data_IF_321554962024
#
_entry.id   IF_321554962024
#
_cell.length_a   1.000
_cell.length_b   1.000
_cell.length_c   1.000
_cell.angle_alpha   90.00
_cell.angle_beta   90.00
_cell.angle_gamma   90.00
#
_symmetry.space_group_name_H-M   'P 1'
#
loop_
_entity.id
_entity.type
_entity.pdbx_description
1 polymer ?
#
# COMPACT_ATOMS: atom_id res chain seq x y z
N UNK A 1 -10.13 -9.95 -23.22
CA UNK A 1 -10.83 -10.89 -22.18
C UNK A 1 -11.86 -10.22 -21.75
N UNK A 2 -13.02 -10.78 -20.79
CA UNK A 2 -13.64 -10.06 -19.95
C UNK A 2 -12.97 -10.85 -18.35
N UNK A 3 -12.83 -9.94 -17.46
CA UNK A 3 -12.35 -9.81 -16.21
C UNK A 3 -13.18 -9.40 -15.35
N UNK A 4 -13.73 -10.64 -14.57
CA UNK A 4 -14.13 -9.82 -12.89
C UNK A 4 -12.79 -9.52 -12.09
N UNK A 5 -12.71 -8.38 -11.70
CA UNK A 5 -12.13 -7.69 -10.37
C UNK A 5 -12.82 -7.55 -9.51
N UNK A 6 -12.15 -8.66 -8.73
CA UNK A 6 -13.64 -8.44 -7.38
C UNK A 6 -12.17 -7.87 -5.78
N UNK A 7 -13.20 -7.18 -5.10
CA UNK A 7 -12.19 -5.95 -3.98
C UNK A 7 -13.12 -6.15 -2.95
N UNK A 8 -12.53 -6.21 -1.67
CA UNK A 8 -13.42 -6.10 -0.14
C UNK A 8 -14.16 -4.73 -0.12
N UNK A 9 -13.35 -3.99 -1.27
CA UNK A 9 -13.56 -2.38 -0.88
C UNK A 9 -14.96 -1.63 -1.64
N UNK A 10 -15.94 -1.70 -0.99
CA UNK A 10 -17.02 -0.83 -1.34
C UNK A 10 -16.99 0.45 -2.68
N UNK A 11 -18.02 0.78 -3.34
CA UNK A 11 -18.02 1.71 -4.02
C UNK A 11 -17.87 2.94 -3.02
N UNK A 12 -16.88 4.28 -3.04
CA UNK A 12 -16.87 5.38 -2.94
C UNK A 12 -15.56 5.17 -1.61
N UNK A 13 -15.26 3.62 -1.12
CA UNK A 13 -14.52 4.03 -0.06
C UNK A 13 -13.53 4.29 -0.15
N UNK A 14 -12.17 4.87 0.25
CA UNK A 14 -11.26 5.86 0.66
C UNK A 14 -10.25 4.40 0.79
N UNK A 15 -10.06 3.41 0.61
CA UNK A 15 -9.36 2.41 0.99
C UNK A 15 -7.93 2.09 -0.09
N UNK A 16 -6.99 1.10 0.45
CA UNK A 16 -5.82 1.14 -0.48
C UNK A 16 -6.46 0.38 -1.27
N UNK A 17 -7.09 -1.01 -1.38
CA UNK A 17 -7.86 -1.89 -1.75
C UNK A 17 -8.70 -1.49 -3.14
N UNK A 18 -9.63 -0.08 -2.93
CA UNK A 18 -10.46 0.21 -3.80
C UNK A 18 -9.39 1.13 -4.81
N UNK A 19 -8.26 2.36 -4.16
CA UNK A 19 -7.74 2.47 -4.89
C UNK A 19 -7.20 1.50 -6.25
N UNK A 20 -6.48 0.49 -5.69
CA UNK A 20 -5.82 -0.88 -6.74
C UNK A 20 -6.64 -1.34 -7.44
N UNK A 21 -7.80 -1.68 -7.08
CA UNK A 21 -8.60 -1.98 -7.99
C UNK A 21 -9.13 -1.21 -9.27
N UNK A 22 -9.52 0.07 -8.98
CA UNK A 22 -9.76 1.26 -9.91
C UNK A 22 -8.91 1.49 -10.89
N UNK A 23 -7.20 1.25 -9.86
CA UNK A 23 -6.20 1.82 -11.17
C UNK A 23 -5.49 0.45 -12.07
N UNK A 24 -5.78 -0.90 -11.50
CA UNK A 24 -5.91 -1.98 -12.19
C UNK A 24 -6.78 -2.06 -13.38
N UNK A 25 -7.95 -2.04 -13.38
CA UNK A 25 -9.15 -1.79 -14.12
C UNK A 25 -8.84 -1.16 -14.67
N UNK A 26 -8.75 0.33 -15.34
CA UNK A 26 -7.83 0.97 -15.60
C UNK A 26 -6.75 0.72 -16.86
N UNK A 27 -5.60 0.28 -16.03
CA UNK A 27 -4.59 -0.75 -16.87
C UNK A 27 -5.48 -1.43 -17.74
N UNK A 28 -6.10 -2.49 -17.31
CA UNK A 28 -6.50 -3.91 -17.85
C UNK A 28 -7.58 -3.11 -19.45
N UNK A 29 -8.32 -2.06 -18.90
CA UNK A 29 -8.73 -1.80 -19.96
C UNK A 29 -8.24 -0.62 -20.98
N UNK A 30 -7.48 -0.04 -20.25
CA UNK A 30 -6.18 0.52 -21.80
C UNK A 30 -5.57 -0.88 -22.67
N UNK A 31 -5.71 -1.74 -22.29
CA UNK A 31 -4.68 -2.51 -22.78
C UNK A 31 -5.85 -3.60 -23.71
N UNK A 32 -6.94 -3.15 -23.99
CA UNK A 32 -8.54 -4.06 -24.09
C UNK A 32 -9.03 -4.93 -23.84
N UNK A 33 -8.77 -5.38 -22.66
CA UNK A 33 -9.64 -6.16 -21.64
C UNK A 33 -11.01 -5.77 -21.01
N UNK A 34 -12.46 -6.49 -21.01
CA UNK A 34 -13.28 -5.57 -20.71
C UNK A 34 -13.17 -6.33 -19.27
N UNK A 35 -13.84 -5.06 -18.18
CA UNK A 35 -13.29 -5.09 -16.90
C UNK A 35 -14.71 -5.02 -15.84
N UNK A 36 -15.44 -5.54 -15.31
CA UNK A 36 -16.03 -5.09 -14.17
C UNK A 36 -15.66 -5.54 -12.94
N UNK A 37 -16.01 -4.51 -11.95
CA UNK A 37 -15.35 -3.79 -10.98
C UNK A 37 -16.66 -4.23 -9.76
N UNK A 38 -16.04 -5.62 -8.61
CA UNK A 38 -17.16 -5.41 -7.98
C UNK A 38 -16.79 -6.06 -6.37
N UNK A 39 -17.91 -5.82 -5.59
CA UNK A 39 -17.32 -6.27 -4.03
C UNK A 39 -17.35 -8.32 -4.12
N UNK A 40 -18.40 -8.49 -4.94
CA UNK A 40 -18.45 -9.93 -5.01
C UNK A 40 -18.75 -10.27 -6.75
N UNK A 41 -18.61 -11.56 -6.95
CA UNK A 41 -19.33 -12.39 -8.12
C UNK A 41 -20.23 -12.85 -8.20
N UNK A 42 -21.34 -12.18 -9.28
CA UNK A 42 -22.34 -12.38 -9.37
C UNK A 42 -22.94 -13.39 -10.28
N UNK A 43 -21.78 -14.32 -10.75
CA UNK A 43 -22.60 -15.14 -11.83
C UNK A 43 -22.66 -14.44 -13.49
N UNK A 44 -21.87 -13.07 -13.17
CA UNK A 44 -21.59 -12.82 -14.64
C UNK A 44 -20.67 -13.65 -15.26
N UNK A 45 -20.67 -13.64 -16.66
CA UNK A 45 -19.76 -14.19 -17.50
C UNK A 45 -18.58 -13.65 -17.67
N UNK A 46 -17.30 -14.39 -17.46
CA UNK A 46 -15.92 -13.99 -17.37
C UNK A 46 -14.86 -14.65 -17.68
N UNK A 47 -13.89 -14.58 -18.70
CA UNK A 47 -12.80 -15.22 -18.79
C UNK A 47 -12.19 -15.46 -17.86
N UNK A 48 -11.56 -14.34 -16.62
CA UNK A 48 -10.77 -14.86 -15.12
C UNK A 48 -11.03 -13.63 -14.50
N UNK A 49 -10.68 -14.29 -13.22
CA UNK A 49 -11.37 -13.06 -12.23
C UNK A 49 -10.31 -12.88 -11.87
N UNK A 50 -9.51 -11.21 -10.98
CA UNK A 50 -9.00 -10.87 -10.69
C UNK A 50 -9.66 -10.83 -9.35
N UNK A 51 -8.81 -10.99 -8.09
CA UNK A 51 -9.28 -11.00 -6.96
C UNK A 51 -8.42 -9.96 -5.79
N UNK A 52 -8.66 -9.78 -5.24
CA UNK A 52 -8.06 -8.60 -4.63
C UNK A 52 -8.20 -9.30 -2.48
N UNK A 53 -7.62 -9.53 -2.35
CA UNK A 53 -7.51 -10.16 -0.13
C UNK A 53 -8.04 -11.78 -0.22
N UNK A 54 -7.09 -11.93 0.09
CA UNK A 54 -7.52 -13.96 0.16
C UNK A 54 -8.90 -14.29 0.83
N UNK A 55 -9.18 -14.21 2.25
CA UNK A 55 -10.15 -13.89 3.05
C UNK A 55 -11.57 -13.56 2.46
N UNK A 56 -11.30 -12.42 2.17
CA UNK A 56 -12.94 -11.25 2.15
C UNK A 56 -12.84 -11.69 0.86
N UNK A 57 -12.38 -12.03 -0.56
CA UNK A 57 -13.09 -12.25 -1.60
C UNK A 57 -13.06 -13.74 -1.83
N UNK A 58 -12.60 -14.78 -0.71
CA UNK A 58 -12.91 -16.16 -0.64
C UNK A 58 -14.12 -16.32 -1.32
N UNK A 59 -15.11 -16.71 -0.82
CA UNK A 59 -16.63 -16.57 -1.51
C UNK A 59 -16.96 -16.55 -3.19
N UNK A 60 -16.45 -15.48 -3.97
CA UNK A 60 -16.29 -15.31 -5.37
C UNK A 60 -14.95 -16.04 -5.76
N UNK A 61 -14.48 -16.21 -5.20
CA UNK A 61 -13.05 -17.06 -5.76
C UNK A 61 -13.40 -18.57 -6.03
N UNK A 62 -14.51 -19.05 -4.97
CA UNK A 62 -14.30 -21.07 -4.43
C UNK A 62 -15.50 -20.94 -5.37
N UNK A 63 -16.75 -19.25 -5.82
CA UNK A 63 -17.74 -20.04 -6.83
C UNK A 63 -17.47 -19.73 -8.07
N UNK A 64 -16.18 -18.95 -8.57
CA UNK A 64 -15.69 -18.91 -10.00
C UNK A 64 -15.27 -20.01 -11.02
N UNK A 65 -15.81 -20.10 -11.53
CA UNK A 65 -15.58 -21.63 -12.44
C UNK A 65 -14.54 -21.36 -13.50
N UNK A 66 -13.77 -20.48 -13.27
CA UNK A 66 -12.64 -19.86 -14.19
C UNK A 66 -11.20 -19.90 -13.74
N UNK A 67 -10.19 -19.45 -14.04
CA UNK A 67 -9.01 -18.85 -13.34
C UNK A 67 -8.49 -17.98 -13.12
N UNK A 68 -8.35 -17.86 -11.81
CA UNK A 68 -8.09 -16.82 -11.03
C UNK A 68 -6.60 -16.16 -10.84
N UNK A 69 -6.87 -15.51 -10.14
CA UNK A 69 -5.39 -14.57 -10.14
C UNK A 69 -5.87 -14.11 -9.06
N UNK A 70 -5.22 -14.11 -7.73
CA UNK A 70 -5.30 -13.71 -6.40
C UNK A 70 -4.24 -12.38 -6.14
N UNK A 71 -4.56 -11.92 -5.69
CA UNK A 71 -3.25 -10.47 -5.13
C UNK A 71 -4.07 -10.37 -3.43
N UNK A 72 -2.74 -10.89 -2.46
CA UNK A 72 -2.68 -10.82 -2.01
C UNK A 72 -2.17 -9.32 -1.24
N UNK A 73 -2.94 -8.08 -0.56
CA UNK A 73 -2.93 -7.27 -0.26
C UNK A 73 -2.48 -6.26 1.11
N UNK A 74 -2.30 -7.18 1.87
CA UNK A 74 -2.01 -6.47 3.42
C UNK A 74 -2.29 -7.87 4.65
N UNK A 75 -3.33 -7.85 5.19
CA UNK A 75 -3.46 -8.51 6.06
C UNK A 75 -3.43 -10.20 6.10
N UNK A 76 -3.70 -10.20 4.94
CA UNK A 76 -4.20 -11.39 3.94
C UNK A 76 -2.98 -12.22 4.03
N UNK A 77 -1.69 -11.58 3.81
CA UNK A 77 -0.41 -11.85 3.21
C UNK A 77 0.62 -12.46 4.52
N UNK A 78 -0.04 -11.68 5.95
CA UNK A 78 0.89 -11.61 6.71
C UNK A 78 0.44 -12.55 8.11
N UNK A 79 -1.02 -12.01 8.23
CA UNK A 79 -2.05 -12.75 9.20
C UNK A 79 -3.18 -14.12 8.45
N UNK A 80 -4.06 -13.61 7.40
CA UNK A 80 -4.84 -14.09 7.12
C UNK A 80 -4.33 -15.71 6.72
N UNK A 81 -3.48 -15.48 6.07
CA UNK A 81 -3.08 -16.79 5.06
C UNK A 81 -2.41 -18.20 6.13
N UNK A 82 -2.03 -17.34 7.60
CA UNK A 82 -1.58 -18.79 8.55
C UNK A 82 -2.92 -19.06 9.63
N UNK A 83 -4.00 -18.06 9.41
CA UNK A 83 -4.80 -18.36 10.61
C UNK A 83 -6.88 -19.11 10.25
N UNK A 84 -6.72 -18.33 8.78
CA UNK A 84 -7.77 -18.45 8.20
C UNK A 84 -7.88 -19.38 6.99
N UNK A 85 -8.82 -20.54 7.62
CA UNK A 85 -8.95 -21.64 6.35
C UNK A 85 -9.42 -21.24 4.85
N UNK A 86 -9.99 -20.28 4.83
CA UNK A 86 -10.60 -19.37 3.43
C UNK A 86 -9.66 -18.67 3.42
N UNK A 87 -8.92 -17.47 3.49
CA UNK A 87 -7.37 -17.45 2.87
C UNK A 87 -6.65 -18.98 2.20
N UNK A 88 -6.57 -19.65 3.19
CA UNK A 88 -5.62 -20.79 2.54
C UNK A 88 -6.57 -22.05 1.27
N UNK A 89 -7.58 -22.14 1.47
CA UNK A 89 -8.36 -22.19 0.48
C UNK A 89 -8.51 -21.68 -0.98
N UNK A 90 -8.27 -20.05 -0.74
CA UNK A 90 -8.22 -19.15 -1.88
C UNK A 90 -6.78 -19.19 -2.55
N UNK A 91 -5.50 -19.41 -1.63
CA UNK A 91 -3.86 -19.64 -1.98
C UNK A 91 -4.31 -20.89 -2.69
N UNK A 92 -5.07 -22.07 -2.48
CA UNK A 92 -5.19 -23.33 -3.02
C UNK A 92 -5.94 -22.84 -4.21
N UNK A 93 -7.26 -22.61 -4.86
CA UNK A 93 -7.90 -21.97 -5.87
C UNK A 93 -7.09 -21.26 -7.02
N UNK A 94 -6.70 -20.52 -6.58
CA UNK A 94 -6.05 -19.35 -7.44
C UNK A 94 -5.26 -20.34 -8.20
N UNK A 95 -4.83 -19.76 -10.09
CA UNK A 95 -3.86 -19.75 -10.76
C UNK A 95 -2.28 -19.73 -10.72
N UNK A 96 -2.34 -18.23 -10.12
CA UNK A 96 -1.40 -17.15 -10.13
C UNK A 96 -1.88 -15.93 -8.92
N UNK A 97 -0.35 -15.74 -8.63
CA UNK A 97 -0.33 -15.35 -7.16
C UNK A 97 0.09 -13.55 -7.36
N UNK A 98 -0.60 -12.89 -7.08
CA UNK A 98 0.28 -11.40 -7.03
C UNK A 98 0.43 -11.14 -5.68
N UNK A 99 1.83 -10.20 -5.67
CA UNK A 99 2.40 -9.76 -4.56
C UNK A 99 3.27 -8.16 -4.61
N UNK A 100 2.61 -7.67 -3.60
CA UNK A 100 2.73 -6.15 -3.82
C UNK A 100 4.18 -5.50 -3.58
N UNK A 101 5.03 -5.87 -2.81
CA UNK A 101 6.36 -6.10 -2.97
C UNK A 101 7.21 -7.67 -2.97
N UNK A 102 8.53 -7.62 -2.97
CA UNK A 102 9.14 -8.86 -2.87
C UNK A 102 9.34 -9.56 -1.82
N UNK A 103 9.30 -8.53 -1.11
CA UNK A 103 9.61 -9.75 0.79
C UNK A 103 8.67 -10.12 0.99
N UNK A 104 7.14 -9.88 0.40
CA UNK A 104 5.89 -11.02 0.59
C UNK A 104 5.88 -12.20 0.05
N UNK A 105 6.52 -12.53 -0.80
CA UNK A 105 7.18 -13.81 -1.08
C UNK A 105 7.99 -14.67 -0.37
N UNK A 106 8.65 -14.31 0.79
CA UNK A 106 8.78 -15.44 2.30
C UNK A 106 7.79 -15.19 3.19
N UNK A 107 6.51 -14.90 3.46
CA UNK A 107 5.51 -15.41 3.39
C UNK A 107 4.80 -16.71 3.67
N UNK A 108 4.76 -17.20 2.30
CA UNK A 108 4.22 -18.87 2.12
C UNK A 108 5.27 -19.22 0.69
N UNK A 109 5.03 -20.48 1.04
CA UNK A 109 5.55 -21.47 -0.17
C UNK A 109 5.08 -21.73 -1.04
N UNK A 110 4.70 -21.90 -1.84
CA UNK A 110 3.65 -22.49 -2.89
C UNK A 110 4.55 -22.88 -4.62
N UNK A 111 4.11 -23.89 -5.36
CA UNK A 111 4.56 -24.10 -6.31
C UNK A 111 3.54 -22.87 -7.86
N UNK A 112 3.07 -22.53 -7.71
CA UNK A 112 2.37 -21.45 -7.72
C UNK A 112 3.56 -20.46 -8.53
N UNK A 113 2.93 -19.75 -9.83
CA UNK A 113 3.99 -18.63 -9.94
C UNK A 113 3.48 -17.17 -9.35
N UNK A 114 3.92 -16.44 -8.68
CA UNK A 114 4.15 -15.53 -8.30
C UNK A 114 4.76 -14.20 -8.47
N UNK A 115 3.85 -13.13 -9.05
CA UNK A 115 3.99 -12.27 -9.83
C UNK A 115 4.58 -10.80 -8.89
N UNK A 116 5.54 -9.66 -8.90
CA UNK A 116 5.85 -8.80 -8.08
C UNK A 116 4.97 -7.48 -8.31
N UNK A 117 4.10 -6.98 -7.90
CA UNK A 117 3.33 -5.49 -8.73
C UNK A 117 3.27 -5.05 -7.84
N UNK A 118 4.62 -3.91 -8.15
CA UNK A 118 4.89 -2.92 -7.08
C UNK A 118 3.57 -1.92 -7.76
N UNK A 119 2.48 -1.37 -6.69
CA UNK A 119 1.92 -0.28 -6.36
C UNK A 119 2.67 0.74 -7.17
N UNK A 120 1.80 1.96 -8.16
CA UNK A 120 2.43 2.89 -8.56
C UNK A 120 1.72 4.08 -7.96
N UNK A 121 2.09 5.36 -8.12
CA UNK A 121 1.56 6.62 -8.40
C UNK A 121 1.69 7.39 -9.50
N UNK A 122 0.36 7.68 -10.33
CA UNK A 122 -0.10 8.62 -11.26
C UNK A 122 0.70 9.85 -11.27
N UNK A 123 0.57 10.60 -10.07
CA UNK A 123 0.84 11.92 -9.76
C UNK A 123 2.01 12.75 -10.23
N UNK A 124 1.90 14.16 -10.52
CA UNK A 124 2.81 14.68 -11.06
C UNK A 124 3.26 15.98 -10.37
N UNK A 125 2.84 16.00 -9.51
CA UNK A 125 3.15 16.87 -8.01
C UNK A 125 4.98 17.07 -7.36
N UNK A 126 5.29 17.53 -7.44
CA UNK A 126 6.83 17.87 -7.00
C UNK A 126 6.52 18.29 -5.33
N UNK A 127 7.65 17.56 -4.81
CA UNK A 127 8.25 17.73 -3.43
C UNK A 127 8.56 19.36 -3.51
N UNK A 128 7.87 20.12 -2.58
CA UNK A 128 8.34 21.59 -1.97
C UNK A 128 7.82 21.78 -0.75
N UNK A 129 8.90 21.04 0.04
CA UNK A 129 8.55 21.76 1.53
C UNK A 129 8.47 22.87 2.14
N UNK A 130 8.00 23.40 2.95
CA UNK A 130 7.31 24.77 3.79
C UNK A 130 8.82 24.92 4.27
N UNK A 131 9.22 26.36 4.03
CA UNK A 131 10.92 26.98 4.75
C UNK A 131 10.85 27.38 6.56
N UNK A 132 9.68 27.49 7.04
CA UNK A 132 9.37 27.83 8.56
C UNK A 132 9.97 26.79 9.45
N UNK A 133 9.50 25.31 9.63
CA UNK A 133 9.64 24.38 10.32
C UNK A 133 9.70 22.94 9.66
N UNK A 134 9.82 21.75 10.59
CA UNK A 134 10.38 20.53 9.47
C UNK A 134 8.73 20.10 9.81
N UNK A 135 7.83 20.18 8.44
CA UNK A 135 6.93 19.39 8.13
C UNK A 135 6.71 17.88 8.02
N UNK A 136 6.31 16.93 9.20
CA UNK A 136 5.83 15.41 9.15
C UNK A 136 4.76 15.45 8.64
N UNK A 137 4.63 14.43 7.66
CA UNK A 137 3.11 13.91 7.23
C UNK A 137 2.86 12.65 7.10
N UNK A 138 1.99 12.34 8.29
CA UNK A 138 0.93 11.10 8.39
C UNK A 138 0.19 10.63 7.53
N UNK A 139 -0.22 9.78 6.56
CA UNK A 139 -1.26 9.37 6.09
C UNK A 139 -1.36 8.14 5.86
N UNK A 140 -2.85 8.23 6.73
CA UNK A 140 -3.29 6.50 6.91
C UNK A 140 -4.65 6.48 8.32
N UNK A 141 -5.80 5.63 7.64
CA UNK A 141 -6.97 5.86 8.75
C UNK A 141 -6.38 5.77 9.98
N UNK A 142 -6.82 5.67 10.91
CA UNK A 142 -6.56 5.59 12.56
C UNK A 142 -7.09 4.42 12.99
N UNK A 143 -6.15 2.91 12.33
CA UNK A 143 -6.25 1.70 13.18
C UNK A 143 -5.50 1.20 13.34
N UNK A 144 -5.52 0.43 14.77
CA UNK A 144 -4.27 -0.17 15.44
C UNK A 144 -3.19 -0.99 14.97
N UNK A 145 -3.26 -1.71 13.33
CA UNK A 145 -2.53 -1.96 12.61
C UNK A 145 -1.87 -0.69 12.05
N UNK A 146 -2.07 0.71 11.94
CA UNK A 146 -1.11 2.02 11.60
C UNK A 146 -0.45 2.50 12.71
N UNK A 147 -0.72 2.01 13.98
CA UNK A 147 0.00 2.86 15.15
C UNK A 147 0.03 4.30 14.72
N UNK A 148 -1.53 4.40 14.85
CA UNK A 148 -1.49 6.44 14.22
C UNK A 148 -0.89 7.42 14.97
N UNK A 149 -0.69 6.87 16.31
CA UNK A 149 -0.55 7.79 17.45
C UNK A 149 1.04 7.60 17.64
N UNK A 150 1.47 7.10 16.69
CA UNK A 150 3.47 6.43 17.29
C UNK A 150 4.07 8.40 17.06
N UNK A 151 3.49 8.82 15.85
CA UNK A 151 3.99 9.78 15.82
C UNK A 151 3.61 11.21 16.36
N UNK A 152 2.53 11.25 17.33
CA UNK A 152 1.84 12.21 18.39
C UNK A 152 3.15 11.63 19.35
N UNK A 153 3.40 10.58 20.05
CA UNK A 153 4.38 10.12 21.29
C UNK A 153 5.66 10.37 20.84
N UNK A 154 5.88 10.52 19.91
CA UNK A 154 7.51 11.10 19.49
C UNK A 154 7.56 12.35 19.55
N UNK A 155 6.71 12.93 19.60
CA UNK A 155 6.64 14.98 19.48
C UNK A 155 7.02 15.06 21.10
N UNK A 156 6.72 14.26 22.17
CA UNK A 156 7.82 14.35 23.33
C UNK A 156 8.88 14.76 22.87
N UNK A 157 9.70 14.02 22.33
CA UNK A 157 11.26 13.78 22.61
C UNK A 157 11.98 14.27 21.27
N UNK A 158 11.31 15.48 20.56
CA UNK A 158 11.66 16.09 19.57
C UNK A 158 11.60 17.70 19.69
N UNK A 159 12.67 18.12 19.25
CA UNK A 159 12.82 19.90 18.68
C UNK A 159 11.05 20.68 19.07
N UNK A 160 11.03 21.80 19.27
CA UNK A 160 9.46 22.73 18.59
C UNK A 160 9.57 22.93 17.64
N UNK A 161 10.31 22.59 16.53
CA UNK A 161 9.99 23.06 15.39
C UNK A 161 9.52 22.53 14.54
N UNK A 162 9.36 21.13 14.97
CA UNK A 162 8.58 19.87 14.16
C UNK A 162 7.14 20.37 14.13
N UNK A 163 6.34 20.15 12.99
CA UNK A 163 5.04 20.18 12.85
C UNK A 163 4.39 18.56 12.17
N UNK A 164 3.38 18.48 12.60
CA UNK A 164 3.11 16.67 12.58
C UNK A 164 1.56 17.30 11.64
N UNK A 165 1.44 16.77 10.58
CA UNK A 165 0.17 16.58 10.12
C UNK A 165 -0.32 15.44 10.10
N UNK A 166 -1.65 14.83 10.55
CA UNK A 166 -2.27 13.36 10.65
C UNK A 166 -3.52 13.85 9.26
N UNK A 167 -3.55 12.95 8.75
CA UNK A 167 -4.54 12.40 7.74
C UNK A 167 -5.23 11.14 7.82
N UNK A 168 -6.26 10.71 7.82
CA UNK A 168 -6.97 9.82 7.74
C UNK A 168 -8.25 9.95 8.75
N UNK A 169 -9.46 8.63 8.47
CA UNK A 169 -10.56 8.80 9.13
C UNK A 169 -10.31 7.86 10.34
N UNK A 170 -10.88 8.41 10.81
CA UNK A 170 -11.29 7.49 12.46
C UNK A 170 -11.70 6.12 12.01
N UNK A 171 -10.98 4.81 12.33
CA UNK A 171 -12.02 3.74 11.79
C UNK A 171 -12.19 2.24 12.78
N UNK A 172 -11.30 2.91 13.97
CA UNK A 172 -11.68 1.69 15.20
C UNK A 172 -11.49 3.21 16.55
N UNK A 173 -12.49 2.84 17.42
CA UNK A 173 -12.85 3.94 18.39
C UNK A 173 -11.38 3.49 19.39
N UNK A 174 -10.85 4.81 20.24
CA UNK A 174 -10.18 4.61 21.21
C UNK A 174 -8.85 5.34 20.98
N UNK A 175 -8.91 5.41 19.23
CA UNK A 175 -7.86 6.03 18.48
C UNK A 175 -7.57 7.49 18.39
N UNK A 176 -8.58 8.23 18.74
CA UNK A 176 -8.37 9.61 18.70
C UNK A 176 -7.45 10.42 19.39
N UNK A 177 -6.42 11.30 18.37
CA UNK A 177 -5.45 11.79 19.27
C UNK A 177 -6.04 12.97 20.41
N UNK A 178 -5.60 12.48 21.61
CA UNK A 178 -5.70 13.15 22.64
C UNK A 178 -4.70 14.24 23.07
N UNK A 179 -4.53 15.41 22.81
CA UNK A 179 -3.48 15.95 22.91
C UNK A 179 -3.68 17.85 22.50
N UNK A 180 -3.48 18.77 23.24
CA UNK A 180 -3.20 20.18 23.18
C UNK A 180 -2.09 20.39 22.62
N UNK A 181 -0.83 19.55 22.29
CA UNK A 181 -0.14 20.10 21.94
C UNK A 181 -0.27 20.94 20.10
N UNK A 182 0.29 22.56 19.57
CA UNK A 182 -0.29 23.02 18.98
C UNK A 182 0.88 22.12 17.64
N UNK A 183 1.68 21.36 17.56
CA UNK A 183 2.95 21.19 17.04
C UNK A 183 1.81 19.81 16.28
N UNK A 184 1.00 19.45 17.14
CA UNK A 184 0.14 18.32 16.33
C UNK A 184 -1.07 18.69 16.13
N UNK A 185 -1.60 18.35 13.99
CA UNK A 185 -2.95 18.49 13.62
C UNK A 185 -2.97 17.42 13.38
N UNK A 186 -4.30 16.90 13.20
CA UNK A 186 -5.21 15.45 12.78
C UNK A 186 -6.47 16.14 12.20
N UNK A 187 -6.21 16.08 10.41
CA UNK A 187 -7.20 17.29 9.86
C UNK A 187 -8.05 15.83 9.34
N UNK A 188 -8.12 14.71 10.09
CA UNK A 188 -9.69 14.19 9.45
C UNK A 188 -9.37 13.19 7.85
N UNK A 189 -10.36 12.85 7.30
CA UNK A 189 -10.35 12.24 5.84
C UNK A 189 -10.55 13.91 4.90
N UNK A 190 -9.35 13.66 4.03
CA UNK A 190 -9.43 14.84 3.27
C UNK A 190 -9.54 14.06 1.98
N UNK A 191 -9.62 14.88 0.95
CA UNK A 191 -9.76 14.45 -0.79
C UNK A 191 -7.98 13.83 -0.78
N UNK A 192 -8.08 12.74 -1.77
CA UNK A 192 -6.70 12.20 -2.17
C UNK A 192 -5.97 13.41 -2.73
N UNK A 193 -6.67 14.18 -3.87
CA UNK A 193 -5.60 15.58 -4.21
C UNK A 193 -4.85 16.56 -2.98
N UNK A 194 -5.62 16.26 -2.13
CA UNK A 194 -5.31 17.30 -1.04
C UNK A 194 -4.58 16.45 0.11
N UNK A 195 -4.38 15.22 -0.03
CA UNK A 195 -3.57 14.38 0.69
C UNK A 195 -2.20 14.36 0.34
N UNK A 196 -2.08 14.67 -0.94
CA UNK A 196 -1.14 14.59 -2.01
C UNK A 196 -0.44 16.02 -2.01
N UNK A 197 -1.18 17.48 -1.54
CA UNK A 197 -0.34 18.58 -1.55
C UNK A 197 -0.03 18.60 -0.14
N UNK A 198 -0.30 18.28 0.84
CA UNK A 198 -0.11 18.12 2.17
C UNK A 198 1.07 17.34 2.33
N UNK A 199 1.28 16.16 1.72
CA UNK A 199 2.37 15.77 1.04
C UNK A 199 4.02 15.83 0.78
N UNK A 200 3.79 16.59 -0.35
CA UNK A 200 3.82 17.28 -1.12
C UNK A 200 4.99 18.45 -0.51
N UNK A 201 4.49 19.13 0.23
CA UNK A 201 4.87 20.40 1.42
C UNK A 201 5.54 20.09 2.33
N UNK A 202 5.17 18.45 2.78
CA UNK A 202 5.94 18.34 4.18
C UNK A 202 7.61 17.53 3.60
N UNK A 203 8.45 17.78 4.83
CA UNK A 203 9.86 17.04 4.63
C UNK A 203 10.16 16.24 4.58
N UNK A 204 9.74 15.35 5.24
CA UNK A 204 9.06 13.97 5.33
C UNK A 204 7.84 13.41 6.04
N UNK A 205 7.42 11.99 5.08
CA UNK A 205 6.44 11.03 5.33
C UNK A 205 6.61 10.41 6.50
N UNK A 206 6.06 9.97 7.58
CA UNK A 206 6.26 8.99 8.59
C UNK A 206 5.12 7.88 8.35
N UNK A 207 5.41 6.77 8.14
CA UNK A 207 4.46 5.63 8.29
C UNK A 207 5.19 4.82 9.12
N UNK A 208 3.89 4.32 10.31
CA UNK A 208 4.25 3.62 11.82
C UNK A 208 3.56 2.46 11.71
N UNK A 209 3.30 1.92 10.87
CA UNK A 209 2.13 0.01 10.33
C UNK A 209 3.61 -0.48 11.16
N UNK A 210 2.24 -1.53 12.03
CA UNK A 210 2.91 -2.95 12.35
C UNK A 210 2.44 -4.01 11.17
N UNK A 211 1.67 -3.72 9.67
CA UNK A 211 1.85 -4.64 9.10
C UNK A 211 1.32 -3.66 7.85
N UNK A 212 1.78 -4.13 6.20
CA UNK A 212 1.25 -3.49 5.32
C UNK A 212 1.86 -4.57 3.81
N UNK A 213 1.05 -4.83 3.26
CA UNK A 213 1.05 -5.84 1.75
C UNK A 213 1.72 -4.63 0.87
N UNK A 214 1.77 -3.51 0.90
CA UNK A 214 2.33 -2.55 -0.19
C UNK A 214 1.55 -1.13 -0.16
N UNK A 215 2.20 -0.46 0.62
CA UNK A 215 1.86 0.75 0.95
C UNK A 215 1.27 1.78 -0.10
N UNK A 216 0.29 2.07 -0.84
CA UNK A 216 0.14 3.16 -1.92
C UNK A 216 0.53 4.30 -1.29
N UNK A 217 0.73 5.05 -0.05
CA UNK A 217 1.21 6.22 0.60
C UNK A 217 2.55 6.35 0.56
N UNK A 218 3.43 5.32 0.39
CA UNK A 218 5.00 5.11 0.18
C UNK A 218 4.96 5.42 -1.33
N UNK A 219 4.41 4.73 -1.99
CA UNK A 219 4.38 4.69 -3.59
C UNK A 219 4.23 5.80 -3.87
N UNK A 220 3.49 7.20 -3.52
CA UNK A 220 3.31 8.57 -3.59
C UNK A 220 4.38 9.32 -3.02
N UNK A 221 5.07 8.91 -1.68
CA UNK A 221 5.93 9.73 -1.57
C UNK A 221 7.14 9.26 -2.19
N UNK A 222 7.09 8.20 -2.61
CA UNK A 222 8.33 8.11 -3.75
C UNK A 222 8.32 8.97 -4.53
N UNK A 223 6.98 8.53 -5.83
CA UNK A 223 7.40 9.69 -6.86
C UNK A 223 7.04 10.94 -6.51
N UNK A 224 6.35 11.79 -5.26
CA UNK A 224 6.81 13.06 -5.52
C UNK A 224 8.25 13.56 -5.39
N UNK A 225 8.58 12.28 -4.30
CA UNK A 225 10.17 12.87 -3.96
C UNK A 225 10.40 13.49 -2.31
N UNK A 226 9.21 12.72 -1.61
CA UNK A 226 9.62 12.89 -0.33
C UNK A 226 9.52 11.83 0.32
N UNK A 227 10.81 12.29 1.51
CA UNK A 227 11.57 11.28 1.75
C UNK A 227 10.55 10.83 3.09
N UNK A 228 10.90 9.22 3.14
CA UNK A 228 10.17 8.26 3.94
C UNK A 228 10.55 8.05 5.20
N UNK A 229 10.00 8.17 6.33
CA UNK A 229 10.55 7.54 7.83
C UNK A 229 9.46 6.40 8.27
N UNK A 230 10.02 5.19 8.26
CA UNK A 230 9.14 3.79 8.05
C UNK A 230 9.30 3.09 9.15
N UNK A 231 8.70 2.39 9.64
CA UNK A 231 8.65 1.57 10.54
C UNK A 231 9.78 -0.07 9.59
N UNK A 232 10.40 -0.66 10.35
CA UNK A 232 11.12 -1.74 9.20
C UNK A 232 10.26 -2.95 9.48
N UNK A 233 9.78 -3.27 8.80
CA UNK A 233 8.75 -4.25 8.83
C UNK A 233 8.74 -4.50 7.01
N UNK A 234 8.32 -6.28 6.73
CA UNK A 234 8.32 -6.58 5.32
C UNK A 234 7.92 -5.66 4.43
N UNK A 235 6.87 -5.18 4.14
CA UNK A 235 5.73 -4.74 3.87
C UNK A 235 7.14 -3.28 3.23
N UNK A 236 7.54 -2.23 4.14
CA UNK A 236 8.06 -0.99 3.75
C UNK A 236 9.21 -1.60 3.56
N UNK A 237 10.14 -2.86 3.97
CA UNK A 237 11.14 -3.06 3.32
C UNK A 237 11.79 -3.38 1.72
N UNK A 238 10.59 -4.61 1.67
CA UNK A 238 9.86 -4.89 0.14
C UNK A 238 10.13 -3.53 -0.60
N UNK A 239 9.88 -1.90 -0.03
CA UNK A 239 9.14 -0.91 -1.20
C UNK A 239 10.80 -0.77 -1.23
N UNK A 240 11.01 -0.05 -0.13
CA UNK A 240 12.29 0.87 0.49
C UNK A 240 13.82 0.26 0.07
N UNK A 241 14.09 -0.96 0.33
CA UNK A 241 15.00 -1.78 0.38
C UNK A 241 15.65 -2.25 1.34
N UNK A 242 16.39 -2.97 1.66
CA UNK A 242 16.92 -3.20 3.35
C UNK A 242 18.45 -1.93 3.45
N UNK A 243 18.45 -1.64 2.56
CA UNK A 243 19.77 -0.24 2.99
C UNK A 243 19.21 1.11 3.25
N UNK A 244 17.72 1.08 3.21
CA UNK A 244 17.32 2.56 3.20
C UNK A 244 17.51 3.18 4.38
N UNK A 245 18.25 4.23 4.68
CA UNK A 245 18.43 4.92 5.62
C UNK A 245 17.21 5.06 6.69
N UNK A 246 16.13 5.86 6.00
CA UNK A 246 15.13 6.10 7.21
C UNK A 246 13.71 5.17 7.99
N UNK A 247 14.85 3.98 8.10
CA UNK A 247 13.91 2.62 9.17
C UNK A 247 13.88 3.31 10.83
N UNK A 248 12.47 2.91 11.72
CA UNK A 248 12.71 2.89 12.84
C UNK A 248 12.30 1.67 13.29
N UNK A 249 12.52 1.18 14.35
CA UNK A 249 11.89 0.34 15.26
C UNK A 249 10.50 0.36 15.10
N UNK A 250 9.63 -1.14 14.78
CA UNK A 250 8.35 -0.79 14.68
C UNK A 250 7.74 -0.48 16.96
N UNK A 251 6.87 0.61 17.11
CA UNK A 251 6.13 0.67 18.30
C UNK A 251 7.40 1.54 19.09
N UNK A 252 8.33 1.53 18.54
CA UNK A 252 9.35 2.45 19.06
C UNK A 252 9.65 3.70 18.94
N UNK A 253 8.85 4.85 19.70
CA UNK A 253 8.72 6.71 19.35
C UNK A 253 10.04 7.48 19.87
N UNK A 254 10.80 6.30 20.43
CA UNK A 254 12.22 7.02 21.05
C UNK A 254 13.21 7.02 19.50
N UNK A 255 13.03 5.56 19.21
CA UNK A 255 13.77 5.27 17.38
C UNK A 255 13.20 6.29 16.91
N UNK A 256 11.77 6.75 16.72
CA UNK A 256 11.23 7.04 15.84
C UNK A 256 11.65 9.21 15.59
N UNK A 257 11.68 9.32 17.10
CA UNK A 257 11.93 10.86 17.58
C UNK A 257 13.72 10.77 17.36
N UNK A 258 14.84 10.01 17.63
CA UNK A 258 16.12 10.17 16.93
C UNK A 258 16.02 10.31 15.87
N UNK A 259 15.29 9.16 14.78
CA UNK A 259 15.62 9.35 13.43
C UNK A 259 14.62 10.81 12.86
N UNK A 260 13.71 11.20 13.37
CA UNK A 260 13.17 12.97 12.78
C UNK A 260 14.19 13.42 13.30
N UNK A 261 15.08 13.63 14.50
CA UNK A 261 16.29 14.77 14.80
C UNK A 261 17.35 14.90 13.79
N UNK A 262 17.62 13.22 13.02
CA UNK A 262 18.80 12.97 12.11
C UNK A 262 18.30 13.74 10.90
N UNK A 263 16.69 13.22 10.89
CA UNK A 263 16.56 13.59 9.26
C UNK A 263 16.54 15.53 9.26
N UNK A 264 16.00 16.30 10.33
CA UNK A 264 16.74 17.37 10.48
C UNK A 264 17.87 17.98 9.67
N UNK A 265 19.00 17.25 9.78
CA UNK A 265 20.64 17.49 9.61
C UNK A 265 20.56 17.51 7.99
N UNK A 266 21.26 18.58 7.37
CA UNK A 266 21.17 18.27 6.04
C UNK A 266 21.84 17.19 5.50
N UNK A 267 22.64 16.72 5.75
CA UNK A 267 23.73 15.42 5.58
C UNK A 267 22.80 14.43 5.38
N UNK A 268 22.10 13.96 5.99
CA UNK A 268 21.15 12.82 6.40
C UNK A 268 20.20 12.92 5.06
N UNK A 269 19.38 14.00 5.45
CA UNK A 269 18.26 15.21 4.82
C UNK A 269 18.68 14.72 3.07
N UNK A 270 19.70 14.91 2.69
CA UNK A 270 20.34 14.65 1.36
C UNK A 270 20.73 13.09 0.94
N UNK A 271 21.05 12.28 2.02
CA UNK A 271 20.75 11.03 2.17
C UNK A 271 19.21 10.33 1.22
N UNK A 272 18.59 10.30 2.24
CA UNK A 272 17.35 10.33 2.18
C UNK A 272 16.48 10.63 0.78
N UNK A 273 17.33 11.94 0.75
CA UNK A 273 16.89 12.62 -0.84
C UNK A 273 16.83 11.71 -1.93
N UNK A 274 18.57 11.49 -1.64
CA UNK A 274 18.88 10.36 -2.74
C UNK A 274 18.42 9.17 -2.86
N UNK A 275 17.82 8.66 -1.87
CA UNK A 275 17.63 7.19 -2.01
C UNK A 275 15.96 7.29 -2.35
N UNK A 276 15.44 7.99 -2.35
CA UNK A 276 13.90 7.88 -2.38
C UNK A 276 14.39 8.84 -4.11
N UNK A 277 15.42 9.39 -4.89
CA UNK A 277 15.22 9.67 -5.86
C UNK A 277 15.69 8.14 -6.80
N UNK A 278 16.71 7.59 -6.58
CA UNK A 278 16.46 6.37 -6.92
C UNK A 278 15.29 5.37 -7.13
N UNK A 279 14.85 5.32 -5.94
CA UNK A 279 13.42 4.36 -6.00
C UNK A 279 12.46 4.83 -6.85
N UNK A 280 12.36 6.52 -6.87
CA UNK A 280 10.94 6.94 -7.51
C UNK A 280 10.57 5.76 -9.07
N UNK A 281 11.93 5.78 -10.09
CA UNK A 281 11.13 4.95 -11.46
C UNK A 281 10.54 3.64 -10.90
N UNK A 282 10.92 3.34 -9.47
CA UNK A 282 9.80 1.41 -9.07
C UNK A 282 8.51 2.06 -9.36
N UNK A 283 8.56 3.00 -9.02
CA UNK A 283 6.62 3.35 -8.60
C UNK A 283 6.16 4.38 -9.85
N UNK A 284 6.55 4.09 -11.41
CA UNK A 284 6.30 4.55 -12.62
C UNK A 284 4.48 3.36 -12.74
N UNK A 285 3.68 4.59 -13.38
CA UNK A 285 2.75 3.36 -13.62
C UNK A 285 2.76 2.84 -14.36
N UNK A 286 3.75 2.74 -15.59
CA UNK A 286 4.19 2.29 -16.82
C UNK A 286 4.52 0.62 -16.48
N UNK A 287 5.24 0.48 -14.63
CA UNK A 287 5.78 -0.66 -14.31
C UNK A 287 4.86 -1.45 -13.99
N UNK A 288 3.97 -0.74 -13.33
CA UNK A 288 2.71 -1.89 -12.50
C UNK A 288 1.72 -2.07 -13.85
N UNK A 289 1.47 -1.34 -14.62
CA UNK A 289 0.40 -1.64 -15.70
C UNK A 289 1.59 -2.78 -16.80
N UNK A 290 2.56 -2.96 -17.03
CA UNK A 290 3.76 -3.79 -16.96
C UNK A 290 3.10 -5.49 -16.51
N UNK A 291 3.88 -5.38 -15.07
CA UNK A 291 3.98 -6.00 -13.96
C UNK A 291 2.68 -7.02 -14.16
N UNK A 292 1.10 -5.94 -14.04
CA UNK A 292 0.26 -6.78 -14.02
C UNK A 292 -0.38 -7.56 -15.23
N UNK A 293 -0.18 -6.92 -16.36
CA UNK A 293 -0.48 -7.55 -17.74
C UNK A 293 0.35 -8.62 -18.06
N UNK A 294 1.52 -8.80 -17.50
CA UNK A 294 2.40 -10.13 -17.84
C UNK A 294 1.82 -11.07 -16.55
N UNK A 295 1.29 -10.80 -15.36
CA UNK A 295 0.45 -11.67 -14.85
C UNK A 295 -0.87 -12.17 -15.49
N UNK A 296 -1.76 -11.46 -16.03
CA UNK A 296 -2.82 -11.43 -16.40
C UNK A 296 -2.24 -12.21 -17.91
N UNK A 297 -1.58 -12.37 -18.69
CA UNK A 297 -1.33 -13.15 -19.88
C UNK A 297 -0.80 -14.55 -19.20
N UNK A 298 -0.23 -14.72 -18.18
CA UNK A 298 0.41 -15.89 -17.98
C UNK A 298 -0.62 -17.30 -17.86
N UNK A 299 -2.31 -16.49 -17.73
CA UNK A 299 -3.42 -17.70 -17.32
C UNK A 299 -3.55 -18.22 -18.76
N UNK A 300 -3.40 -18.14 -20.25
CA UNK A 300 -3.61 -18.92 -20.96
C UNK A 300 -2.13 -19.73 -21.51
N UNK A 301 -1.49 -19.80 -20.20
CA UNK A 301 -0.61 -21.21 -20.08
C UNK A 301 -1.44 -22.53 -18.63
N UNK A 302 -2.40 -21.71 -18.70
CA UNK A 302 -2.81 -22.35 -17.14
C UNK A 302 -3.58 -23.73 -17.16
N UNK A 303 -3.32 -24.84 -16.39
CA UNK A 303 -4.00 -26.20 -16.94
C UNK A 303 -6.14 -25.73 -16.46
N UNK A 304 -6.37 -25.01 -16.09
CA UNK A 304 -7.92 -24.56 -15.89
C UNK A 304 -8.23 -23.94 -17.51
N UNK A 305 -7.77 -22.76 -17.44
CA UNK A 305 -7.89 -22.58 -18.96
C UNK A 305 -7.62 -23.90 -20.60
N UNK A 306 -7.63 -24.44 -19.97
CA UNK A 306 -7.42 -25.62 -21.27
C UNK A 306 -8.17 -26.50 -21.43
N UNK A 307 -9.39 -26.45 -19.88
CA UNK A 307 -10.37 -27.10 -19.67
C UNK A 307 -11.90 -26.56 -20.58
N UNK A 308 -11.66 -25.34 -21.02
CA UNK A 308 -13.30 -24.75 -22.05
C UNK A 308 -13.15 -25.63 -22.94
N UNK A 309 -14.91 -26.20 -23.07
CA UNK A 309 -15.21 -26.96 -24.62
C UNK A 309 -15.28 -25.86 -24.99
#
# INVERSE_FOLDING_TARGET
MRIALVTPARPGARSGNRHTALRWAAFLRAAGHRVAVSTEWNGAAADAMLALHARRSHASIKAFPGPVILALTGTDVYHDIHHSSEARESLAIADRLIVLQPKATEEFSTHKKVHVVVQSSATRIRHHPIKNHFRICVIGHLRAVKDPLLTLRALHYVPQEIEVIQLGELLEPGLEPETSDPRYRWLGSVPHARALKWLASSHAMVISSRMEGGANVVCEALRIGVPVLASRISGNVGLLGERYAGYFKVGDEHDLARLIERAMQKSFYGRLKGQVARLRPTVAPGNEARALLASVASLSRSPRARRRP
#
